data_IF_160559160945
#
_entry.id   IF_160559160945
#
_cell.length_a   1.000
_cell.length_b   1.000
_cell.length_c   1.000
_cell.angle_alpha   90.00
_cell.angle_beta   90.00
_cell.angle_gamma   90.00
#
_symmetry.space_group_name_H-M   'P 1'
#
loop_
_entity.id
_entity.type
_entity.pdbx_description
1 polymer ?
#
# COMPACT_ATOMS: atom_id res chain seq x y z
N UNK A 1 -9.95 73.91 19.28
CA UNK A 1 -8.79 73.53 20.24
C UNK A 1 -9.13 71.99 20.77
N UNK A 2 -8.39 71.75 20.55
CA UNK A 2 -7.91 69.96 20.98
C UNK A 2 -6.84 69.90 20.33
N UNK A 3 -5.89 69.42 20.85
CA UNK A 3 -4.78 68.50 19.81
C UNK A 3 -4.85 67.51 20.96
N UNK A 4 -4.31 66.50 20.26
CA UNK A 4 -3.78 64.47 20.84
C UNK A 4 -2.58 64.66 20.14
N UNK A 5 -1.80 64.13 20.63
CA UNK A 5 -0.25 64.27 20.10
C UNK A 5 0.02 62.61 19.92
N UNK A 6 0.03 62.28 19.08
CA UNK A 6 0.56 60.78 18.38
C UNK A 6 2.07 60.23 18.63
N UNK A 7 2.19 59.80 19.91
CA UNK A 7 3.46 58.86 20.29
C UNK A 7 3.79 57.83 19.20
N UNK A 8 5.05 58.16 18.72
CA UNK A 8 5.42 56.79 18.13
C UNK A 8 6.75 55.91 18.75
N UNK A 9 6.89 54.81 18.76
CA UNK A 9 7.38 54.61 19.70
C UNK A 9 8.74 53.73 18.56
N UNK A 10 9.95 54.03 19.00
CA UNK A 10 11.12 53.76 18.21
C UNK A 10 11.44 52.46 19.12
N UNK A 11 12.23 51.00 18.00
CA UNK A 11 12.42 49.86 19.07
C UNK A 11 13.48 50.25 19.45
N UNK A 12 13.85 49.77 21.13
CA UNK A 12 15.13 49.66 21.58
C UNK A 12 15.97 48.57 20.98
N UNK A 13 17.11 49.46 21.10
CA UNK A 13 18.61 48.97 20.23
C UNK A 13 19.30 47.40 20.62
N UNK A 14 18.45 47.22 22.18
CA UNK A 14 19.18 45.40 22.79
C UNK A 14 18.55 44.68 21.95
N UNK A 15 17.73 45.14 20.85
CA UNK A 15 16.58 43.57 20.36
C UNK A 15 17.57 43.37 19.12
N UNK A 16 18.23 44.57 18.55
CA UNK A 16 18.80 44.28 17.39
C UNK A 16 20.02 42.91 16.88
N UNK A 17 20.86 43.48 18.31
CA UNK A 17 22.22 42.49 18.78
C UNK A 17 21.98 41.18 18.76
N UNK A 18 20.83 40.66 19.37
CA UNK A 18 20.07 39.45 20.06
C UNK A 18 19.94 39.06 18.63
N UNK A 19 19.57 39.28 17.50
CA UNK A 19 19.20 38.68 16.26
C UNK A 19 20.36 38.46 15.66
N UNK A 20 21.34 39.41 15.50
CA UNK A 20 22.50 39.19 14.04
C UNK A 20 23.37 38.04 14.88
N UNK A 21 23.36 38.02 16.52
CA UNK A 21 24.18 37.14 16.97
C UNK A 21 23.63 35.33 16.39
N UNK A 22 22.00 35.24 16.48
CA UNK A 22 21.48 34.32 16.12
C UNK A 22 21.24 33.59 14.52
N UNK A 23 21.72 34.87 13.83
CA UNK A 23 21.88 34.45 12.34
C UNK A 23 23.54 34.16 11.97
N UNK A 24 24.25 34.27 12.34
CA UNK A 24 26.07 34.41 12.58
C UNK A 24 26.17 32.70 12.82
N UNK A 25 25.60 32.62 14.02
CA UNK A 25 25.63 30.99 14.94
C UNK A 25 24.81 29.89 13.60
N UNK A 26 23.56 30.49 13.30
CA UNK A 26 23.21 29.51 12.09
C UNK A 26 23.58 29.31 11.64
N UNK A 27 24.41 30.38 10.28
CA UNK A 27 25.50 30.55 9.48
C UNK A 27 26.70 29.65 9.69
N UNK A 28 27.21 29.96 10.58
CA UNK A 28 28.21 28.71 11.19
C UNK A 28 28.36 27.27 11.52
N UNK A 29 26.88 27.06 11.68
CA UNK A 29 26.36 25.68 12.02
C UNK A 29 26.01 24.92 10.65
N UNK A 30 25.59 25.57 9.41
CA UNK A 30 25.03 25.42 8.15
C UNK A 30 26.89 25.16 7.32
N UNK A 31 27.72 26.04 7.88
CA UNK A 31 28.79 25.60 6.51
C UNK A 31 29.72 24.92 7.69
N UNK A 32 29.27 24.27 8.96
CA UNK A 32 30.06 23.05 9.06
C UNK A 32 29.78 22.13 8.60
N UNK A 33 28.19 22.03 8.64
CA UNK A 33 27.44 20.83 7.77
C UNK A 33 27.73 20.48 6.50
N UNK A 34 28.06 21.90 5.26
CA UNK A 34 28.26 21.93 4.23
C UNK A 34 29.65 21.47 4.18
N UNK A 35 30.37 21.96 4.51
CA UNK A 35 31.76 20.84 4.48
C UNK A 35 32.47 19.87 5.24
N UNK A 36 31.51 19.44 6.16
CA UNK A 36 31.91 17.88 6.53
C UNK A 36 31.36 16.77 5.49
N UNK A 37 29.86 17.29 4.87
CA UNK A 37 29.72 16.32 3.86
C UNK A 37 30.41 16.42 2.33
N UNK A 38 31.05 17.53 2.22
CA UNK A 38 31.72 17.44 0.97
C UNK A 38 33.24 16.94 1.00
N UNK A 39 33.97 16.49 2.27
CA UNK A 39 34.92 15.72 2.30
C UNK A 39 34.96 14.43 2.49
N UNK A 40 33.44 13.38 2.77
CA UNK A 40 32.88 12.21 3.02
C UNK A 40 32.57 11.29 1.45
N UNK A 41 33.08 12.32 0.72
CA UNK A 41 32.08 12.10 -0.83
C UNK A 41 33.59 11.93 -1.81
N UNK A 42 35.06 12.01 -1.16
CA UNK A 42 36.31 11.72 -1.95
C UNK A 42 37.00 10.23 -1.70
N UNK A 43 36.90 9.40 -0.83
CA UNK A 43 37.79 8.36 -0.65
C UNK A 43 37.03 7.34 -0.77
N UNK A 44 36.64 7.01 -1.93
CA UNK A 44 36.35 5.61 -2.42
C UNK A 44 36.92 5.59 -3.97
N UNK A 45 38.14 5.51 -4.14
CA UNK A 45 38.01 5.49 -5.70
C UNK A 45 39.86 5.19 -5.92
N UNK A 46 39.82 3.64 -6.02
CA UNK A 46 41.28 3.25 -6.53
C UNK A 46 42.01 2.57 -5.48
N UNK A 47 41.90 1.53 -5.38
CA UNK A 47 43.36 0.55 -5.34
C UNK A 47 43.88 -0.14 -6.26
N UNK A 48 45.03 -0.04 -7.28
CA UNK A 48 45.01 -0.92 -8.25
C UNK A 48 46.01 -2.05 -8.02
N UNK A 49 45.93 -3.34 -8.07
CA UNK A 49 47.25 -4.13 -8.37
C UNK A 49 46.23 -5.21 -7.18
N UNK A 50 45.53 -6.17 -7.68
CA UNK A 50 45.48 -7.58 -7.34
C UNK A 50 44.77 -8.30 -9.02
N UNK A 51 46.19 -8.27 -9.66
CA UNK A 51 45.90 -9.59 -10.78
C UNK A 51 45.54 -10.95 -10.34
N UNK A 52 44.01 -11.20 -10.43
CA UNK A 52 43.89 -12.33 -10.08
C UNK A 52 43.20 -13.57 -11.86
N UNK A 53 43.98 -14.46 -11.94
CA UNK A 53 43.50 -14.96 -13.52
C UNK A 53 42.87 -15.07 -13.96
N UNK A 54 42.27 -14.40 -15.12
CA UNK A 54 40.62 -14.39 -15.38
C UNK A 54 40.67 -16.17 -16.48
N UNK A 55 39.91 -16.91 -15.19
CA UNK A 55 39.74 -18.12 -15.94
C UNK A 55 37.83 -17.55 -16.94
N UNK A 56 38.23 -18.31 -17.48
CA UNK A 56 36.99 -17.52 -18.77
C UNK A 56 35.81 -18.57 -17.91
N UNK A 57 34.78 -18.03 -17.07
CA UNK A 57 33.69 -18.16 -16.86
C UNK A 57 33.06 -18.23 -17.70
N UNK A 58 32.26 -18.92 -18.56
CA UNK A 58 30.75 -19.08 -19.72
C UNK A 58 30.08 -18.12 -19.41
N UNK A 59 30.10 -16.71 -20.01
CA UNK A 59 28.79 -15.73 -19.40
C UNK A 59 27.56 -16.47 -20.45
N UNK A 60 26.65 -17.44 -19.54
CA UNK A 60 25.49 -17.84 -20.35
C UNK A 60 24.67 -18.70 -19.07
N UNK A 61 24.31 -17.84 -18.10
CA UNK A 61 23.24 -18.09 -17.27
C UNK A 61 22.65 -17.02 -17.07
N UNK A 62 21.45 -16.73 -17.92
CA UNK A 62 20.58 -15.52 -17.96
C UNK A 62 19.73 -15.54 -16.15
N UNK A 63 19.46 -14.73 -15.83
CA UNK A 63 18.53 -14.76 -14.39
C UNK A 63 17.66 -16.01 -14.33
N UNK A 64 16.96 -16.31 -13.40
CA UNK A 64 15.96 -17.17 -12.82
C UNK A 64 14.39 -16.15 -13.32
N UNK A 65 14.16 -16.25 -14.34
CA UNK A 65 12.72 -15.19 -14.77
C UNK A 65 11.70 -16.77 -14.63
N UNK A 66 10.47 -16.01 -13.48
CA UNK A 66 9.42 -16.77 -13.61
C UNK A 66 8.89 -17.11 -15.25
N UNK A 67 8.48 -18.12 -15.45
CA UNK A 67 8.48 -18.22 -16.43
C UNK A 67 6.58 -17.51 -17.07
N UNK A 68 6.48 -16.91 -18.20
CA UNK A 68 5.00 -16.49 -18.61
C UNK A 68 3.88 -17.88 -17.93
N UNK A 69 2.43 -17.42 -17.61
CA UNK A 69 1.54 -18.53 -17.85
C UNK A 69 1.19 -18.99 -19.13
N UNK A 70 1.60 -20.23 -19.36
CA UNK A 70 1.71 -21.15 -20.61
C UNK A 70 -0.10 -20.94 -21.01
N UNK A 71 0.19 -20.31 -22.57
CA UNK A 71 -0.77 -21.18 -23.34
C UNK A 71 -1.00 -22.15 -24.08
N UNK A 72 -1.51 -23.21 -24.04
CA UNK A 72 -1.66 -24.71 -24.34
C UNK A 72 -1.08 -25.40 -25.85
N UNK A 73 -0.40 -26.23 -26.04
CA UNK A 73 -0.47 -26.98 -27.01
C UNK A 73 0.99 -26.90 -27.84
N UNK A 74 2.09 -26.86 -27.90
CA UNK A 74 2.94 -27.54 -29.12
C UNK A 74 3.99 -28.70 -28.39
N UNK A 75 3.75 -30.24 -28.90
CA UNK A 75 4.33 -30.97 -28.84
C UNK A 75 6.01 -31.02 -29.61
N UNK A 76 6.97 -30.90 -28.99
CA UNK A 76 8.50 -31.08 -29.31
C UNK A 76 9.27 -32.30 -28.88
N UNK A 77 9.67 -32.50 -29.58
CA UNK A 77 10.45 -33.87 -29.31
C UNK A 77 11.50 -34.13 -28.20
N UNK A 78 11.78 -34.95 -27.56
CA UNK A 78 12.95 -34.87 -26.47
C UNK A 78 14.45 -35.71 -27.26
N UNK A 79 15.12 -34.17 -27.12
CA UNK A 79 16.62 -34.51 -27.51
C UNK A 79 17.46 -33.89 -26.26
N UNK A 80 17.36 -34.83 -25.35
CA UNK A 80 18.50 -34.91 -24.26
C UNK A 80 19.86 -33.74 -24.37
N UNK A 81 19.47 -32.71 -23.61
CA UNK A 81 20.50 -31.74 -23.94
C UNK A 81 21.39 -31.55 -22.95
N UNK A 82 22.32 -32.16 -22.48
CA UNK A 82 23.25 -32.53 -21.18
C UNK A 82 23.76 -31.40 -20.84
N UNK A 83 23.37 -29.98 -21.71
CA UNK A 83 24.14 -28.61 -21.06
C UNK A 83 22.93 -27.87 -20.17
N UNK A 84 21.44 -28.37 -20.20
CA UNK A 84 20.85 -28.08 -19.13
C UNK A 84 20.88 -28.41 -17.68
N UNK A 85 21.26 -28.99 -17.20
CA UNK A 85 21.41 -29.87 -15.58
C UNK A 85 22.23 -28.82 -14.95
N UNK A 86 23.08 -28.05 -15.67
CA UNK A 86 24.17 -26.78 -14.60
C UNK A 86 23.63 -25.36 -14.46
N UNK A 87 22.63 -25.01 -15.37
CA UNK A 87 22.00 -24.06 -14.68
C UNK A 87 20.58 -23.93 -14.13
N UNK A 88 20.00 -25.47 -13.99
CA UNK A 88 19.25 -25.97 -13.12
C UNK A 88 19.47 -25.94 -11.43
N UNK A 89 20.46 -26.41 -11.32
CA UNK A 89 21.00 -26.42 -9.74
C UNK A 89 21.29 -24.53 -9.22
N UNK A 90 21.20 -23.50 -9.96
CA UNK A 90 21.20 -22.29 -10.04
C UNK A 90 20.02 -21.47 -9.17
N UNK A 91 19.02 -22.32 -9.74
CA UNK A 91 17.68 -21.66 -9.58
C UNK A 91 16.92 -22.10 -8.17
N UNK A 92 17.55 -22.73 -7.02
CA UNK A 92 17.21 -22.94 -5.85
C UNK A 92 16.86 -21.67 -4.73
N UNK A 93 16.32 -21.62 -4.04
CA UNK A 93 16.10 -20.58 -3.25
C UNK A 93 16.81 -20.63 -2.29
N UNK A 94 17.66 -19.59 -1.91
CA UNK A 94 19.02 -19.19 -1.13
C UNK A 94 18.95 -19.72 0.32
N UNK A 95 19.33 -20.87 1.30
CA UNK A 95 19.53 -21.75 1.78
C UNK A 95 19.19 -23.23 1.56
N UNK A 96 18.54 -23.33 0.73
CA UNK A 96 17.91 -24.89 0.03
C UNK A 96 19.16 -25.51 -0.46
N UNK A 97 20.35 -25.05 -0.60
CA UNK A 97 21.46 -25.94 -0.95
C UNK A 97 21.73 -26.88 -0.58
N UNK A 98 21.45 -27.50 0.80
CA UNK A 98 21.44 -28.87 1.57
C UNK A 98 20.58 -29.95 1.32
N UNK A 99 19.20 -29.14 0.00
CA UNK A 99 18.26 -30.44 0.45
C UNK A 99 17.88 -30.78 -1.09
N UNK A 100 17.63 -32.03 -1.26
CA UNK A 100 17.72 -32.60 -2.87
C UNK A 100 16.65 -32.19 -3.56
N UNK A 101 16.66 -32.48 -4.78
CA UNK A 101 15.98 -32.12 -5.78
C UNK A 101 14.39 -33.02 -5.50
N UNK A 102 13.45 -32.16 -5.58
CA UNK A 102 12.22 -32.47 -5.26
C UNK A 102 11.37 -32.04 -3.81
N UNK A 103 12.22 -31.98 -3.06
CA UNK A 103 11.65 -31.60 -1.49
C UNK A 103 11.27 -30.00 -1.49
N UNK A 104 12.27 -29.46 -2.13
CA UNK A 104 11.99 -28.08 -2.09
C UNK A 104 10.79 -27.50 -2.43
N UNK A 105 10.08 -26.45 -2.27
CA UNK A 105 8.81 -25.92 -2.57
C UNK A 105 9.20 -25.25 -2.68
N UNK A 106 9.07 -24.36 -3.76
CA UNK A 106 9.49 -22.51 -4.28
C UNK A 106 7.71 -21.75 -3.66
N UNK A 107 6.92 -22.12 -3.09
CA UNK A 107 5.60 -21.35 -2.99
C UNK A 107 5.06 -22.07 -1.53
N UNK A 108 4.19 -21.16 -0.78
CA UNK A 108 3.67 -21.48 0.21
C UNK A 108 1.52 -20.73 -0.61
N UNK A 109 0.94 -21.09 0.69
CA UNK A 109 -0.18 -20.64 0.54
C UNK A 109 -0.62 -20.02 1.89
N UNK A 110 -2.28 -19.39 2.29
CA UNK A 110 -2.43 -19.43 3.68
C UNK A 110 -3.87 -19.64 3.47
N UNK A 111 -4.16 -21.24 3.10
CA UNK A 111 -4.84 -22.59 3.05
C UNK A 111 -5.00 -22.78 4.75
N UNK A 112 -6.03 -22.74 5.27
CA UNK A 112 -6.08 -23.40 6.53
C UNK A 112 -6.17 -24.81 6.45
N UNK A 113 -5.34 -25.54 7.28
CA UNK A 113 -5.55 -27.00 6.92
C UNK A 113 -6.26 -27.76 8.37
N UNK A 114 -6.96 -28.80 8.41
CA UNK A 114 -7.48 -29.32 9.58
C UNK A 114 -6.67 -30.05 10.06
N UNK A 115 -6.38 -30.25 11.25
CA UNK A 115 -5.27 -30.94 12.12
C UNK A 115 -5.79 -32.65 11.65
N UNK A 116 -7.10 -32.88 11.53
CA UNK A 116 -6.98 -34.43 11.61
C UNK A 116 -7.96 -34.39 9.95
N UNK A 117 -8.17 -35.47 9.52
CA UNK A 117 -9.08 -36.23 8.16
C UNK A 117 -8.18 -35.82 6.93
N UNK A 118 -9.29 -35.95 5.63
CA UNK A 118 -8.65 -35.54 4.90
C UNK A 118 -8.49 -34.29 4.36
N UNK A 119 -7.74 -34.16 3.53
CA UNK A 119 -8.05 -32.64 2.80
C UNK A 119 -8.34 -32.63 1.99
N UNK A 120 -9.78 -31.69 1.77
CA UNK A 120 -10.44 -31.54 0.35
C UNK A 120 -9.59 -31.16 -0.46
N UNK A 121 -9.41 -31.39 -1.81
CA UNK A 121 -8.25 -31.00 -2.91
C UNK A 121 -9.30 -29.61 -3.30
N UNK A 122 -9.23 -28.79 -2.88
CA UNK A 122 -9.81 -27.30 -3.77
C UNK A 122 -9.95 -27.35 -5.38
N UNK A 123 -11.12 -26.89 -5.96
CA UNK A 123 -11.48 -27.27 -7.08
C UNK A 123 -10.19 -25.77 -7.64
N UNK A 124 -9.83 -25.81 -9.24
CA UNK A 124 -9.31 -25.45 -10.27
C UNK A 124 -9.52 -23.73 -10.24
N UNK A 125 -10.25 -23.17 -8.87
CA UNK A 125 -10.99 -21.82 -9.46
C UNK A 125 -9.49 -20.46 -8.90
N UNK A 126 -10.15 -19.73 -9.90
CA UNK A 126 -8.80 -18.58 -9.23
C UNK A 126 -9.58 -18.23 -8.03
N UNK A 127 -8.66 -17.71 -6.81
CA UNK A 127 -8.61 -17.80 -5.50
C UNK A 127 -8.53 -16.14 -5.24
N UNK A 128 -8.94 -15.07 -4.35
CA UNK A 128 -9.04 -13.76 -4.32
C UNK A 128 -8.74 -13.67 -3.31
N UNK A 129 -8.21 -12.90 -2.59
CA UNK A 129 -7.69 -12.54 -0.49
C UNK A 129 -7.74 -10.93 -0.94
N UNK A 130 -8.49 -10.70 0.45
CA UNK A 130 -8.21 -9.48 1.41
C UNK A 130 -7.83 -9.51 2.65
N UNK A 131 -6.60 -8.63 2.34
CA UNK A 131 -6.01 -8.57 3.61
C UNK A 131 -6.83 -6.75 4.93
N UNK A 132 -7.24 -6.93 5.56
CA UNK A 132 -7.91 -6.01 6.22
C UNK A 132 -7.36 -4.96 7.40
N UNK A 133 -6.77 -4.08 7.84
CA UNK A 133 -6.74 -3.91 8.97
C UNK A 133 -7.97 -3.56 9.84
N UNK A 134 -8.05 -4.22 11.41
CA UNK A 134 -8.87 -4.24 12.20
C UNK A 134 -8.59 -3.78 13.43
N UNK A 135 -9.28 -3.40 14.31
CA UNK A 135 -10.10 -2.85 15.11
C UNK A 135 -10.81 -2.94 15.96
N UNK A 136 -11.33 -3.18 17.25
CA UNK A 136 -12.73 -3.88 17.65
C UNK A 136 -13.62 -2.72 17.90
N UNK A 137 -13.45 -1.43 17.57
CA UNK A 137 -14.18 -0.24 17.86
C UNK A 137 -14.91 0.00 16.24
N UNK A 138 -14.52 -1.19 15.36
CA UNK A 138 -15.14 -0.71 13.91
C UNK A 138 -15.32 -1.83 13.38
N UNK A 139 -15.43 -3.00 14.83
CA UNK A 139 -16.14 -4.25 13.89
C UNK A 139 -17.65 -4.25 13.37
N UNK A 140 -18.49 -3.47 13.49
CA UNK A 140 -19.73 -3.85 12.94
C UNK A 140 -19.57 -3.41 11.36
N UNK A 141 -18.83 -2.31 11.04
CA UNK A 141 -17.84 -2.31 9.63
C UNK A 141 -17.25 -3.30 8.81
N UNK A 142 -16.50 -3.28 9.79
CA UNK A 142 -15.40 -4.95 9.18
C UNK A 142 -16.73 -5.99 8.69
N UNK A 143 -17.56 -6.81 9.68
CA UNK A 143 -19.05 -7.49 9.99
C UNK A 143 -19.33 -7.58 8.31
N UNK A 144 -19.44 -6.44 8.10
CA UNK A 144 -19.73 -6.04 6.69
C UNK A 144 -19.35 -6.42 5.53
N UNK A 145 -17.93 -5.94 5.63
CA UNK A 145 -17.21 -6.08 4.67
C UNK A 145 -16.88 -7.56 4.55
N UNK A 146 -16.57 -8.15 5.70
CA UNK A 146 -15.72 -9.83 5.45
C UNK A 146 -17.31 -10.43 4.96
N UNK A 147 -18.67 -10.66 5.40
CA UNK A 147 -19.54 -11.20 4.98
C UNK A 147 -18.97 -11.19 3.80
N UNK A 148 -19.71 -10.36 2.53
CA UNK A 148 -19.63 -9.93 1.59
C UNK A 148 -18.31 -10.29 0.41
N UNK A 149 -17.02 -10.52 1.26
CA UNK A 149 -16.28 -11.04 0.43
C UNK A 149 -16.03 -12.73 1.11
N UNK A 150 -16.27 -13.19 1.75
CA UNK A 150 -16.84 -14.40 2.95
C UNK A 150 -17.67 -15.08 1.44
N UNK A 151 -18.86 -14.48 0.73
CA UNK A 151 -20.05 -15.23 0.21
C UNK A 151 -19.34 -15.47 -1.35
N UNK A 152 -18.37 -14.99 -1.42
CA UNK A 152 -17.76 -15.00 -3.17
C UNK A 152 -16.50 -15.91 -3.08
N UNK A 153 -16.47 -16.55 -2.04
CA UNK A 153 -14.84 -17.60 -2.01
C UNK A 153 -13.46 -16.90 -1.73
N UNK A 154 -13.52 -15.68 -1.06
CA UNK A 154 -12.66 -14.90 -0.78
C UNK A 154 -11.79 -15.13 0.23
N UNK A 155 -10.43 -15.47 0.48
CA UNK A 155 -9.23 -15.85 1.79
C UNK A 155 -9.90 -14.09 2.45
N UNK A 156 -9.60 -14.03 4.02
CA UNK A 156 -9.94 -12.76 4.26
C UNK A 156 -8.76 -13.33 5.76
N UNK A 157 -8.03 -12.41 5.56
CA UNK A 157 -6.95 -11.82 6.76
C UNK A 157 -7.22 -10.84 7.68
N UNK A 158 -6.96 -10.63 8.62
CA UNK A 158 -7.63 -9.58 9.48
C UNK A 158 -6.36 -9.70 10.23
N UNK A 159 -6.06 -7.67 10.36
CA UNK A 159 -4.93 -7.53 10.73
C UNK A 159 -5.28 -6.52 11.81
N UNK A 160 -5.32 -7.38 13.52
CA UNK A 160 -5.63 -6.76 14.73
C UNK A 160 -4.59 -5.77 14.94
N UNK A 161 -4.43 -4.81 14.88
CA UNK A 161 -3.95 -3.09 15.01
C UNK A 161 -3.73 -3.27 16.81
N UNK A 162 -4.65 -3.66 17.50
CA UNK A 162 -5.19 -3.44 18.90
C UNK A 162 -4.98 -4.50 19.82
N UNK A 163 -4.73 -5.36 19.21
CA UNK A 163 -4.80 -6.58 20.04
C UNK A 163 -6.06 -7.66 20.27
N UNK A 164 -6.97 -6.97 19.93
CA UNK A 164 -8.33 -7.42 20.30
C UNK A 164 -8.74 -8.85 19.47
N UNK A 165 -8.35 -10.00 19.59
CA UNK A 165 -8.89 -11.02 18.59
C UNK A 165 -10.22 -11.87 19.33
N UNK A 166 -10.45 -12.14 20.40
CA UNK A 166 -10.69 -13.04 20.96
C UNK A 166 -12.54 -12.44 21.21
N UNK A 167 -13.08 -10.87 20.95
CA UNK A 167 -13.91 -10.59 21.11
C UNK A 167 -14.75 -10.76 19.47
N UNK A 168 -13.96 -10.97 18.54
CA UNK A 168 -14.22 -11.53 16.91
C UNK A 168 -15.09 -12.70 17.20
N UNK A 169 -15.02 -13.67 17.97
CA UNK A 169 -15.59 -15.08 17.69
C UNK A 169 -17.02 -15.15 18.04
N UNK A 170 -17.52 -14.08 18.35
CA UNK A 170 -19.49 -13.97 18.58
C UNK A 170 -19.71 -14.23 16.88
N UNK A 171 -18.77 -13.53 15.95
CA UNK A 171 -19.16 -13.47 14.81
C UNK A 171 -18.93 -14.95 14.01
N UNK A 172 -19.92 -15.44 13.21
CA UNK A 172 -19.94 -17.04 12.23
C UNK A 172 -18.73 -16.82 11.79
N UNK A 173 -18.77 -16.12 11.23
CA UNK A 173 -17.81 -16.47 10.25
C UNK A 173 -15.95 -16.43 10.63
N UNK A 174 -15.95 -15.72 12.03
CA UNK A 174 -14.54 -15.13 12.29
C UNK A 174 -13.54 -16.64 12.11
N UNK A 175 -13.88 -17.77 12.41
CA UNK A 175 -13.32 -18.94 12.15
C UNK A 175 -12.88 -19.52 10.82
N UNK A 176 -13.40 -18.60 10.03
CA UNK A 176 -12.85 -18.84 8.46
C UNK A 176 -12.00 -17.95 8.08
N UNK A 177 -12.06 -16.88 8.83
CA UNK A 177 -10.61 -15.89 8.58
C UNK A 177 -9.60 -16.26 9.39
N UNK A 178 -8.52 -15.47 8.93
CA UNK A 178 -7.33 -15.89 9.72
C UNK A 178 -6.75 -14.41 10.00
N UNK A 179 -6.70 -14.67 11.23
CA UNK A 179 -6.41 -13.45 12.39
C UNK A 179 -5.25 -13.37 12.73
N UNK A 180 -4.54 -12.30 12.54
CA UNK A 180 -3.29 -11.84 12.78
C UNK A 180 -2.96 -10.51 14.05
N UNK A 181 -2.28 -10.61 14.68
CA UNK A 181 -2.18 -9.83 15.85
C UNK A 181 -0.57 -9.27 16.29
N UNK A 182 -1.00 -7.37 16.12
CA UNK A 182 -0.12 -7.24 16.77
C UNK A 182 -0.17 -5.68 17.04
N UNK A 183 0.06 -5.34 18.35
CA UNK A 183 -0.56 -4.09 18.52
C UNK A 183 0.16 -2.77 18.33
N UNK A 184 -0.23 -1.47 17.93
CA UNK A 184 0.19 -0.50 17.13
C UNK A 184 1.18 -0.50 16.25
N UNK A 185 0.31 -1.29 14.97
CA UNK A 185 0.71 -1.71 13.62
C UNK A 185 0.08 -1.48 12.58
N UNK A 186 0.79 -0.61 11.53
CA UNK A 186 0.17 -0.51 10.47
C UNK A 186 -0.29 -1.91 9.75
N UNK A 187 -1.49 -1.35 8.65
CA UNK A 187 -2.05 -2.23 7.86
C UNK A 187 -0.48 -2.27 6.65
N UNK A 188 0.28 -1.88 6.57
CA UNK A 188 1.37 -2.02 5.61
C UNK A 188 2.34 -2.95 6.34
N UNK A 189 2.78 -2.48 7.66
CA UNK A 189 3.29 -3.63 8.68
C UNK A 189 2.89 -5.14 8.46
N UNK A 190 1.93 -5.31 8.80
CA UNK A 190 1.48 -6.36 8.25
C UNK A 190 1.46 -7.05 6.84
N UNK A 191 1.45 -6.51 6.16
CA UNK A 191 1.36 -6.44 4.96
C UNK A 191 2.83 -7.06 3.86
N UNK A 192 3.62 -6.32 4.94
CA UNK A 192 5.50 -6.40 4.25
C UNK A 192 5.85 -7.72 4.96
N UNK A 193 4.52 -8.42 6.60
CA UNK A 193 5.71 -9.46 6.95
C UNK A 193 4.46 -10.82 6.51
N UNK A 194 3.29 -10.47 6.29
CA UNK A 194 2.55 -11.84 6.28
C UNK A 194 1.78 -12.00 4.61
N UNK A 195 1.90 -10.99 3.74
CA UNK A 195 1.59 -11.06 2.70
C UNK A 195 2.40 -11.33 1.73
N UNK A 196 3.59 -12.06 1.69
CA UNK A 196 4.98 -12.40 0.88
C UNK A 196 4.53 -12.74 -0.68
N UNK A 197 5.17 -12.42 -1.45
CA UNK A 197 4.53 -12.69 -3.07
C UNK A 197 4.56 -14.12 -3.34
N UNK A 198 5.55 -14.96 -2.90
CA UNK A 198 5.70 -16.23 -2.60
C UNK A 198 4.80 -17.15 -1.54
N UNK A 199 3.89 -16.38 -0.81
CA UNK A 199 3.40 -17.19 0.02
C UNK A 199 1.74 -16.74 -0.50
N UNK A 200 1.73 -15.55 -1.20
CA UNK A 200 0.19 -14.80 -1.85
C UNK A 200 0.01 -15.17 -3.42
N UNK A 201 1.00 -16.29 -3.65
CA UNK A 201 1.07 -16.67 -5.26
C UNK A 201 -0.15 -17.18 -5.68
N UNK A 202 -0.67 -17.48 -5.14
CA UNK A 202 -2.32 -18.87 -5.52
C UNK A 202 -3.11 -17.50 -5.42
N UNK A 203 -3.04 -16.51 -5.43
CA UNK A 203 -3.84 -15.35 -5.54
C UNK A 203 -4.39 -14.43 -6.61
N UNK A 204 -5.12 -14.50 -7.53
CA UNK A 204 -5.07 -14.00 -8.49
C UNK A 204 -5.11 -12.00 -8.28
N UNK A 205 -5.68 -11.69 -7.40
CA UNK A 205 -5.94 -10.17 -6.69
C UNK A 205 -5.80 -10.48 -5.28
N UNK A 206 -5.38 -9.33 -4.91
CA UNK A 206 -4.94 -9.03 -3.13
C UNK A 206 -5.60 -7.30 -3.34
N UNK A 207 -6.57 -7.55 -2.31
CA UNK A 207 -7.51 -6.20 -1.94
C UNK A 207 -6.58 -6.10 -0.36
N UNK A 208 -6.12 -4.55 -0.17
CA UNK A 208 -5.51 -4.42 0.99
C UNK A 208 -6.41 -3.05 1.33
N UNK A 209 -6.78 -3.19 2.06
CA UNK A 209 -7.96 -2.59 2.75
C UNK A 209 -8.02 -2.06 4.31
N UNK A 210 -8.64 -0.75 4.31
CA UNK A 210 -8.97 0.01 5.66
C UNK A 210 -10.23 -0.34 6.51
N UNK A 211 -10.21 -0.03 7.88
CA UNK A 211 -11.94 -0.54 8.05
C UNK A 211 -13.04 0.24 8.18
N UNK A 212 -12.70 1.40 8.01
CA UNK A 212 -13.36 2.40 7.63
C UNK A 212 -14.34 3.05 6.63
N UNK A 213 -14.38 1.62 6.17
CA UNK A 213 -15.23 1.59 4.14
C UNK A 213 -16.91 0.96 4.42
N UNK A 214 -17.11 1.57 3.68
CA UNK A 214 -18.91 1.38 3.15
C UNK A 214 -18.91 0.38 2.27
N UNK A 215 -19.89 -0.57 2.28
CA UNK A 215 -19.82 -1.45 0.80
C UNK A 215 -20.93 -2.01 0.48
N UNK A 216 -21.89 -0.73 0.91
CA UNK A 216 -23.10 -1.28 0.27
C UNK A 216 -23.02 -1.28 -1.17
N UNK A 217 -22.48 0.03 -1.85
CA UNK A 217 -23.19 -0.43 -3.36
C UNK A 217 -21.55 -1.25 -4.30
N UNK A 218 -20.36 -2.14 -3.18
CA UNK A 218 -19.89 -2.94 -3.97
C UNK A 218 -19.79 -4.54 -3.89
N UNK A 219 -19.64 -4.97 -5.06
CA UNK A 219 -19.64 -6.02 -5.56
C UNK A 219 -18.76 -7.11 -5.76
N UNK A 220 -17.53 -7.76 -5.10
CA UNK A 220 -16.59 -8.33 -5.18
C UNK A 220 -16.32 -8.83 -6.98
N UNK A 221 -17.32 -9.50 -7.25
CA UNK A 221 -17.53 -10.16 -8.18
C UNK A 221 -17.07 -9.42 -9.54
N UNK A 222 -18.51 -8.94 -9.47
CA UNK A 222 -18.47 -8.11 -10.41
C UNK A 222 -17.04 -6.85 -10.67
N UNK A 223 -16.69 -6.31 -9.71
CA UNK A 223 -15.92 -5.38 -9.38
C UNK A 223 -14.46 -6.49 -10.26
N UNK A 224 -14.44 -7.54 -10.07
CA UNK A 224 -12.88 -8.11 -10.66
C UNK A 224 -13.38 -8.71 -11.87
N UNK A 225 -14.45 -8.76 -12.30
CA UNK A 225 -14.54 -8.70 -13.66
C UNK A 225 -14.86 -7.54 -14.45
N UNK A 226 -15.06 -6.54 -13.95
CA UNK A 226 -14.60 -4.78 -14.57
C UNK A 226 -13.06 -4.85 -14.75
N UNK A 227 -12.20 -5.48 -13.50
CA UNK A 227 -10.73 -5.12 -13.34
C UNK A 227 -9.92 -5.79 -14.44
N UNK A 228 -10.43 -6.97 -15.05
CA UNK A 228 -9.98 -8.20 -15.83
C UNK A 228 -10.47 -8.07 -17.26
N UNK A 229 -11.47 -7.34 -17.34
CA UNK A 229 -11.77 -6.80 -18.61
C UNK A 229 -10.81 -5.60 -19.30
N UNK A 230 -10.83 -5.01 -18.44
CA UNK A 230 -10.37 -3.22 -18.45
C UNK A 230 -8.62 -3.40 -18.16
N UNK A 231 -8.24 -5.02 -18.34
CA UNK A 231 -6.82 -5.52 -17.74
C UNK A 231 -6.26 -4.07 -16.68
N UNK A 232 -6.94 -4.30 -15.79
CA UNK A 232 -5.89 -2.92 -14.29
C UNK A 232 -5.25 -4.24 -14.13
N UNK A 233 -3.79 -3.72 -13.46
CA UNK A 233 -3.27 -4.49 -12.47
C UNK A 233 -3.23 -3.64 -10.98
N UNK A 234 -3.52 -2.24 -10.97
CA UNK A 234 -3.37 -1.42 -9.49
C UNK A 234 -5.03 -1.16 -9.86
N UNK A 235 -6.27 -0.63 -9.34
CA UNK A 235 -7.40 -0.71 -8.85
C UNK A 235 -8.41 -0.31 -7.85
N UNK A 236 -8.91 0.65 -7.35
CA UNK A 236 -9.97 0.42 -6.25
C UNK A 236 -11.29 0.63 -6.95
N UNK A 237 -11.94 0.59 -6.13
CA UNK A 237 -13.36 1.24 -6.04
C UNK A 237 -13.90 2.71 -6.15
N UNK A 238 -14.37 3.10 -6.83
CA UNK A 238 -14.59 4.72 -6.91
C UNK A 238 -15.40 5.22 -5.08
N UNK A 239 -14.83 6.40 -5.10
CA UNK A 239 -15.66 6.95 -3.74
C UNK A 239 -17.12 7.39 -4.10
N UNK A 240 -18.16 7.17 -3.58
CA UNK A 240 -19.50 8.49 -2.94
C UNK A 240 -19.49 9.72 -2.60
N UNK A 241 -18.56 10.65 -3.74
CA UNK A 241 -18.44 12.06 -2.98
C UNK A 241 -19.37 12.53 -1.96
N UNK A 242 -21.07 12.22 -1.93
CA UNK A 242 -21.52 12.58 -0.85
C UNK A 242 -21.61 12.26 0.43
N UNK A 243 -20.97 10.83 0.52
CA UNK A 243 -21.17 10.14 1.78
C UNK A 243 -19.38 9.92 2.27
N UNK A 244 -18.55 10.30 1.69
CA UNK A 244 -16.83 10.27 1.79
C UNK A 244 -16.23 11.07 2.38
N UNK A 245 -15.30 11.05 2.90
CA UNK A 245 -14.40 11.68 3.44
C UNK A 245 -13.24 12.04 1.85
N UNK A 246 -13.23 12.46 0.97
CA UNK A 246 -12.55 12.54 -0.25
C UNK A 246 -11.32 13.42 0.06
N UNK A 247 -9.86 13.13 -0.19
CA UNK A 247 -8.68 13.46 -0.06
C UNK A 247 -7.92 14.12 -1.27
N UNK A 248 -8.51 12.69 -2.50
CA UNK A 248 -7.95 12.99 -3.94
C UNK A 248 -8.97 12.89 -5.07
N UNK A 249 -9.36 13.81 -5.85
CA UNK A 249 -10.92 14.06 -6.21
C UNK A 249 -10.12 12.66 -7.65
N UNK A 250 -9.35 12.37 -7.77
CA UNK A 250 -9.21 11.01 -8.94
C UNK A 250 -10.10 9.83 -8.17
N UNK A 251 -10.08 9.07 -7.31
CA UNK A 251 -10.91 8.82 -6.55
C UNK A 251 -12.47 8.60 -6.41
N UNK A 252 -13.15 10.11 -6.91
CA UNK A 252 -14.13 10.33 -7.20
C UNK A 252 -15.19 9.50 -7.88
N UNK A 253 -16.35 8.37 -7.85
CA UNK A 253 -17.14 8.14 -8.57
C UNK A 253 -17.51 9.07 -9.71
N UNK A 254 -17.46 8.14 -11.00
CA UNK A 254 -18.51 8.96 -11.98
C UNK A 254 -19.66 8.46 -12.46
N UNK A 255 -20.71 8.71 -12.15
CA UNK A 255 -21.76 8.25 -12.62
C UNK A 255 -22.50 7.37 -13.63
N UNK A 256 -21.59 8.14 -14.98
CA UNK A 256 -21.68 7.52 -16.21
C UNK A 256 -20.87 7.11 -17.10
N UNK A 257 -19.84 6.57 -16.45
CA UNK A 257 -18.65 5.77 -16.45
C UNK A 257 -18.57 4.25 -15.85
N UNK A 258 -17.64 3.62 -16.27
CA UNK A 258 -17.52 2.20 -15.79
C UNK A 258 -16.32 2.18 -14.96
N UNK A 259 -15.39 2.58 -15.53
CA UNK A 259 -13.83 2.81 -15.05
C UNK A 259 -13.21 4.26 -15.46
N UNK A 260 -12.37 5.24 -14.78
CA UNK A 260 -12.05 5.82 -15.02
C UNK A 260 -10.32 6.27 -14.57
N UNK A 261 -9.43 6.90 -15.06
CA UNK A 261 -7.91 6.57 -14.83
C UNK A 261 -7.45 8.06 -14.63
N UNK A 262 -8.22 8.74 -14.87
CA UNK A 262 -7.59 10.92 -15.27
C UNK A 262 -8.87 11.42 -14.88
N UNK A 263 -8.18 11.97 -13.49
CA UNK A 263 -8.81 13.04 -13.11
C UNK A 263 -8.38 14.84 -13.90
N UNK A 264 -9.65 15.86 -14.36
CA UNK A 264 -9.22 16.94 -14.93
C UNK A 264 -9.55 17.92 -13.69
N UNK A 265 -8.65 18.66 -13.71
CA UNK A 265 -8.52 19.58 -12.90
C UNK A 265 -8.25 21.35 -13.74
N UNK A 266 -9.03 22.26 -14.11
CA UNK A 266 -8.74 23.53 -14.50
C UNK A 266 -8.04 24.30 -13.16
N UNK A 267 -7.10 24.94 -13.64
CA UNK A 267 -6.64 26.00 -12.63
C UNK A 267 -7.84 27.01 -11.52
N UNK A 268 -7.59 27.24 -10.15
CA UNK A 268 -7.67 28.28 -9.88
C UNK A 268 -6.19 28.95 -8.46
N UNK A 269 -5.36 27.60 -7.96
CA UNK A 269 -4.88 27.68 -7.01
C UNK A 269 -4.07 26.91 -7.11
N UNK A 270 -3.78 25.60 -7.67
CA UNK A 270 -2.86 24.19 -7.53
C UNK A 270 -2.47 23.55 -9.16
N UNK A 271 -1.73 22.19 -8.61
CA UNK A 271 -1.46 21.53 -10.18
C UNK A 271 -2.88 21.44 -10.84
N UNK A 272 -2.44 21.84 -12.36
CA UNK A 272 -3.73 21.70 -13.42
C UNK A 272 -3.36 19.90 -13.77
N UNK A 273 -4.58 19.41 -13.91
CA UNK A 273 -4.57 18.24 -14.22
C UNK A 273 -5.64 17.97 -16.18
N UNK A 274 -4.78 18.55 -17.11
CA UNK A 274 -5.57 18.33 -18.17
C UNK A 274 -4.82 17.13 -19.05
N UNK A 275 -4.83 17.22 -20.33
CA UNK A 275 -4.65 16.25 -21.36
C UNK A 275 -3.07 15.83 -21.43
N UNK A 276 -2.56 16.93 -21.37
CA UNK A 276 -0.50 16.38 -21.01
C UNK A 276 -0.10 16.28 -20.10
N UNK A 277 -0.84 15.67 -19.18
CA UNK A 277 -0.79 15.24 -17.25
C UNK A 277 -0.73 13.89 -17.51
N UNK A 278 0.67 13.27 -17.50
CA UNK A 278 1.47 12.06 -17.29
C UNK A 278 1.49 10.88 -16.27
N UNK A 279 1.51 11.99 -15.29
CA UNK A 279 1.95 11.25 -13.39
C UNK A 279 0.66 11.82 -12.66
N UNK A 280 0.95 10.86 -11.49
CA UNK A 280 0.03 11.18 -10.52
C UNK A 280 -0.05 12.41 -9.91
N UNK A 281 -1.01 12.53 -9.35
CA UNK A 281 -2.29 12.32 -9.09
C UNK A 281 -2.99 12.21 -10.42
N UNK A 282 -2.63 12.98 -11.78
CA UNK A 282 -3.96 13.37 -12.31
C UNK A 282 -4.30 12.19 -12.92
N UNK A 283 -3.48 10.96 -13.41
CA UNK A 283 -3.54 9.97 -14.15
C UNK A 283 -2.85 8.61 -13.45
N UNK A 284 -3.60 8.05 -13.85
CA UNK A 284 -2.61 6.23 -13.52
C UNK A 284 -2.19 6.34 -11.90
N UNK A 285 -3.80 6.20 -10.93
CA UNK A 285 -3.38 6.43 -9.14
C UNK A 285 -4.61 6.14 -9.06
N UNK A 286 -4.52 5.78 -7.64
CA UNK A 286 -5.17 5.12 -6.69
C UNK A 286 -4.17 5.47 -5.08
N UNK A 287 -5.35 5.61 -4.09
CA UNK A 287 -5.30 5.76 -3.07
C UNK A 287 -4.90 4.37 -2.37
N UNK A 288 -4.03 4.85 -0.94
CA UNK A 288 -4.01 3.77 0.02
C UNK A 288 -4.62 2.99 0.44
N UNK A 289 -6.05 3.53 1.22
CA UNK A 289 -7.10 3.39 1.88
C UNK A 289 -7.78 1.93 1.04
N UNK A 290 -8.10 1.78 0.11
CA UNK A 290 -8.62 0.59 -0.63
C UNK A 290 -8.25 -0.08 -1.66
N UNK A 291 -6.87 0.28 -1.69
CA UNK A 291 -6.19 -0.58 -3.12
C UNK A 291 -6.43 -2.15 -3.52
N UNK A 292 -6.46 -2.50 -5.09
CA UNK A 292 -6.73 -3.91 -5.57
C UNK A 292 -5.46 -4.29 -6.37
N UNK A 293 -4.61 -4.96 -6.19
CA UNK A 293 -3.63 -5.38 -6.71
C UNK A 293 -3.52 -7.16 -7.28
N UNK A 294 -3.30 -6.49 -8.82
CA UNK A 294 -3.34 -8.14 -9.72
C UNK A 294 -1.60 -8.89 -8.48
N UNK A 295 -1.88 -10.31 -8.54
CA UNK A 295 -0.62 -10.85 -8.26
C UNK A 295 0.69 -10.17 -8.96
N UNK A 296 0.82 -9.69 -10.02
CA UNK A 296 2.41 -9.44 -10.93
C UNK A 296 2.43 -7.93 -9.98
N UNK A 297 1.21 -6.99 -9.84
CA UNK A 297 1.51 -6.18 -9.27
C UNK A 297 1.74 -5.87 -8.05
N UNK A 298 1.19 -6.65 -6.67
CA UNK A 298 1.62 -7.12 -5.67
C UNK A 298 2.92 -7.40 -5.72
N UNK A 299 3.69 -8.41 -5.85
CA UNK A 299 4.68 -8.71 -5.75
C UNK A 299 5.76 -7.92 -6.42
N UNK A 300 5.71 -6.71 -7.08
CA UNK A 300 6.63 -5.76 -7.36
C UNK A 300 6.68 -4.52 -5.71
N UNK A 301 4.47 -4.30 -5.70
CA UNK A 301 4.76 -3.35 -4.50
C UNK A 301 5.11 -3.93 -3.23
N UNK A 302 5.42 -5.40 -3.01
CA UNK A 302 5.87 -6.02 -1.39
C UNK A 302 7.34 -5.28 -1.61
N UNK A 303 7.93 -5.32 -2.29
CA UNK A 303 9.27 -4.99 -2.64
C UNK A 303 9.45 -3.27 -2.42
N UNK A 304 8.73 -2.48 -2.79
CA UNK A 304 8.75 -1.33 -3.17
C UNK A 304 8.63 -0.60 -1.19
N UNK A 305 7.39 -1.81 -0.43
CA UNK A 305 7.63 -1.97 0.91
C UNK A 305 8.58 -1.89 1.83
N UNK A 306 9.39 -1.39 2.07
CA UNK A 306 10.45 -0.94 3.19
C UNK A 306 9.83 -1.16 4.79
N UNK A 307 11.03 -2.11 5.64
CA UNK A 307 10.76 -2.66 6.75
C UNK A 307 10.10 -1.21 7.77
N UNK A 308 11.09 -0.42 7.47
CA UNK A 308 11.04 1.26 8.37
C UNK A 308 9.59 2.09 7.62
N UNK A 309 8.86 1.44 7.00
CA UNK A 309 8.06 2.43 5.97
C UNK A 309 6.59 1.77 6.64
N UNK A 310 6.73 2.26 7.75
CA UNK A 310 5.13 2.12 8.49
C UNK A 310 4.11 2.24 8.12
N UNK A 311 3.69 3.47 8.08
CA UNK A 311 2.74 4.13 7.26
C UNK A 311 2.03 4.11 5.65
N UNK A 312 3.44 4.16 5.27
CA UNK A 312 3.53 3.92 3.86
C UNK A 312 3.07 5.25 2.76
N UNK A 313 2.80 6.44 3.92
CA UNK A 313 2.73 7.98 3.49
C UNK A 313 3.76 8.26 1.93
N UNK A 314 2.63 8.35 1.00
CA UNK A 314 3.63 8.66 -0.33
C UNK A 314 4.14 7.59 -1.59
N UNK A 315 3.66 5.97 -0.83
CA UNK A 315 3.83 5.37 -1.45
C UNK A 315 3.14 4.89 -2.83
N UNK A 316 1.60 5.29 -2.48
CA UNK A 316 0.39 5.58 -3.43
C UNK A 316 1.24 6.41 -4.69
N UNK A 317 1.86 7.59 -5.22
CA UNK A 317 2.46 8.23 -5.75
C UNK A 317 3.58 7.53 -6.62
N UNK A 318 4.25 5.94 -6.14
CA UNK A 318 4.71 5.28 -6.67
C UNK A 318 4.25 3.98 -7.27
N UNK A 319 2.99 3.36 -6.55
CA UNK A 319 2.12 2.27 -7.22
C UNK A 319 2.54 2.17 -8.19
N UNK A 320 1.82 3.15 -9.12
CA UNK A 320 2.09 3.23 -10.62
C UNK A 320 3.25 2.18 -11.19
N UNK A 321 4.42 2.40 -10.82
CA UNK A 321 5.52 1.53 -11.29
C UNK A 321 5.43 0.42 -10.86
N UNK A 322 4.67 -0.27 -10.56
CA UNK A 322 4.58 -1.77 -10.42
C UNK A 322 2.99 -2.14 -11.50
N UNK A 323 2.64 -1.19 -11.92
CA UNK A 323 1.77 -2.08 -13.25
C UNK A 323 2.54 -2.08 -14.32
N UNK A 324 2.55 -3.60 -14.58
CA UNK A 324 3.07 -4.13 -15.68
C UNK A 324 3.02 -3.72 -17.37
N UNK A 325 3.29 -2.31 -17.34
CA UNK A 325 3.38 -1.27 -18.86
C UNK A 325 3.32 -0.42 -18.22
N UNK A 326 2.40 0.48 -19.35
CA UNK A 326 1.98 2.09 -18.76
C UNK A 326 1.07 2.38 -17.80
N UNK A 327 1.22 2.84 -16.64
CA UNK A 327 0.41 3.14 -15.34
C UNK A 327 -0.86 3.81 -16.12
N UNK A 328 -0.74 4.88 -17.20
CA UNK A 328 -1.90 5.32 -17.78
C UNK A 328 -3.35 4.53 -18.10
N UNK A 329 -2.42 3.30 -18.02
CA UNK A 329 -3.91 2.54 -18.91
C UNK A 329 -4.22 1.39 -18.10
N UNK A 330 -3.01 1.26 -17.03
CA UNK A 330 -3.12 -0.13 -16.30
C UNK A 330 -3.48 0.00 -14.49
N UNK A 331 -3.93 1.19 -14.42
CA UNK A 331 -3.82 1.72 -13.33
C UNK A 331 -5.10 2.39 -12.66
N UNK A 332 -6.50 2.40 -12.05
CA UNK A 332 -7.83 2.62 -12.27
C UNK A 332 -8.36 2.19 -11.40
N UNK A 333 -9.72 3.41 -11.56
CA UNK A 333 -10.39 3.40 -10.48
C UNK A 333 -12.07 2.75 -10.93
N UNK A 334 -12.54 2.09 -10.18
CA UNK A 334 -13.95 1.23 -10.92
C UNK A 334 -15.15 2.18 -10.23
N UNK A 335 -15.74 2.62 -11.61
CA UNK A 335 -16.92 3.61 -10.99
C UNK A 335 -18.17 2.94 -10.84
N UNK A 336 -17.99 2.05 -11.00
CA UNK A 336 -19.57 0.98 -11.65
C UNK A 336 -19.79 0.05 -10.13
N UNK A 337 -18.46 -0.16 -9.39
CA UNK A 337 -18.17 -0.65 -8.26
C UNK A 337 -17.94 0.25 -7.39
N UNK A 338 -18.77 0.80 -6.23
CA UNK A 338 -18.05 1.82 -5.52
C UNK A 338 -18.33 1.69 -3.98
N UNK A 339 -17.65 2.57 -3.07
CA UNK A 339 -17.75 2.17 -1.50
C UNK A 339 -17.70 4.33 -0.82
N UNK A 340 -18.22 3.49 0.49
CA UNK A 340 -17.77 4.92 1.05
C UNK A 340 -16.20 4.92 2.01
N UNK A 341 -15.97 6.24 2.18
CA UNK A 341 -14.54 6.24 3.21
C UNK A 341 -15.55 7.17 3.87
N UNK A 342 -15.46 6.66 5.45
CA UNK A 342 -16.12 7.37 6.36
C UNK A 342 -14.66 8.02 7.32
N UNK A 343 -13.31 7.54 6.71
CA UNK A 343 -12.32 8.60 7.52
C UNK A 343 -12.41 8.51 9.25
N UNK A 344 -12.69 7.21 10.01
CA UNK A 344 -12.81 7.54 11.35
C UNK A 344 -11.32 7.15 11.77
N UNK A 345 -10.62 8.12 12.47
CA UNK A 345 -9.47 7.81 13.38
C UNK A 345 -9.52 6.29 14.12
N UNK A 346 -8.24 5.94 14.03
CA UNK A 346 -8.59 4.46 14.21
C UNK A 346 -6.57 4.45 14.76
N UNK A 347 -5.84 4.43 14.14
CA UNK A 347 -4.42 4.47 14.91
C UNK A 347 -3.89 5.88 15.34
N UNK A 348 -3.85 6.04 17.04
CA UNK A 348 -3.35 6.71 17.62
C UNK A 348 -3.80 7.68 18.11
N UNK A 349 -5.66 7.44 18.58
CA UNK A 349 -6.57 7.59 18.88
C UNK A 349 -6.62 7.21 20.54
N UNK A 350 -5.72 8.12 21.68
CA UNK A 350 -5.60 8.03 23.04
C UNK A 350 -7.14 8.26 23.54
N UNK A 351 -7.39 7.12 23.84
CA UNK A 351 -8.87 7.54 24.70
C UNK A 351 -9.23 8.48 25.62
N UNK A 352 -7.72 9.13 26.04
CA UNK A 352 -8.01 10.25 27.05
C UNK A 352 -8.07 11.65 26.26
N UNK A 353 -8.05 12.15 25.15
CA UNK A 353 -8.24 13.11 24.76
C UNK A 353 -9.63 13.18 23.72
N UNK A 354 -10.95 12.27 24.22
CA UNK A 354 -12.07 12.52 23.33
C UNK A 354 -13.12 13.34 24.68
N UNK A 355 -12.30 12.94 26.03
CA UNK A 355 -13.32 13.93 27.18
C UNK A 355 -13.16 15.01 27.57
N UNK A 356 -12.15 15.94 26.36
CA UNK A 356 -11.78 17.38 26.75
C UNK A 356 -12.26 18.05 24.81
N UNK A 357 -12.66 16.88 24.27
CA UNK A 357 -13.32 17.66 23.11
C UNK A 357 -14.60 18.00 23.18
N UNK A 358 -15.33 16.92 24.24
CA UNK A 358 -16.88 17.06 24.29
C UNK A 358 -17.26 18.24 24.92
N UNK A 359 -16.36 18.16 26.42
CA UNK A 359 -16.30 19.43 26.92
C UNK A 359 -16.63 20.85 26.40
N UNK A 360 -15.76 20.75 25.47
CA UNK A 360 -15.32 21.78 24.49
C UNK A 360 -16.59 22.53 23.78
N UNK A 361 -17.50 21.45 23.45
CA UNK A 361 -18.48 21.39 22.31
C UNK A 361 -19.72 21.72 23.36
N UNK A 362 -19.54 21.42 24.25
CA UNK A 362 -21.02 21.38 25.29
C UNK A 362 -20.85 22.97 25.81
N UNK A 363 -19.47 23.49 26.46
CA UNK A 363 -19.53 24.64 26.54
C UNK A 363 -19.50 25.86 25.12
N UNK A 364 -19.36 25.77 23.98
CA UNK A 364 -19.67 26.23 23.09
C UNK A 364 -21.72 26.21 22.64
N UNK A 365 -22.10 25.22 22.86
CA UNK A 365 -23.43 25.10 22.91
C UNK A 365 -24.36 26.16 24.06
N UNK A 366 -23.73 26.24 25.08
CA UNK A 366 -24.17 26.65 26.45
C UNK A 366 -23.96 27.92 25.94
N UNK A 367 -23.36 28.46 24.89
CA UNK A 367 -23.37 29.93 24.79
C UNK A 367 -23.95 30.83 23.68
N UNK A 368 -24.99 29.79 22.87
CA UNK A 368 -25.47 30.31 21.66
C UNK A 368 -27.44 30.34 22.14
N UNK A 369 -27.35 30.17 23.60
CA UNK A 369 -28.72 30.02 24.04
C UNK A 369 -29.11 31.22 24.85
N UNK A 370 -28.21 32.16 24.87
CA UNK A 370 -27.99 33.61 25.94
C UNK A 370 -28.05 34.63 25.09
N UNK A 371 -28.32 34.92 23.95
CA UNK A 371 -28.19 36.15 22.94
C UNK A 371 -29.37 36.56 22.42
#
# INVERSE_FOLDING_TARGET
>A
MVNAVHEVSVPDPKSRSCICSLFTTIALICGVYFTGSALMAKDFRALPGFSMNRAKQNEQCRKCEVPPPRQEKQEIRVTENVQNNKCQKKCRPLGSEALPEGIVSKTSNLQMRPLWGDVEKKSPHSVNMLGIAVGIKQKELVDKIVRKFLEHDFVVMLFHYDGVVDEWNDLDWSSRAIHVSAMNQTKWWFAKRFLHPDIVSEYDYVFLWDEDLGVENFHPEKYISIVREEGLEISQPALDASKSEVHHHITVRRGRSKVHRRFYRLNKSGRTCDNNSTEPPCVGWVEMMAPVFSKSAWRCAWYMVQNDLIHAWGLDMKLGYCAQGDRTRKVGVVDAEYITHLAVPTLGANSDVETASDQRIRSFAAREELI
#
